data_IF_660290219797
#
_entry.id   IF_660290219797
#
_cell.length_a   1.000
_cell.length_b   1.000
_cell.length_c   1.000
_cell.angle_alpha   90.00
_cell.angle_beta   90.00
_cell.angle_gamma   90.00
#
_symmetry.space_group_name_H-M   'P 1'
#
loop_
_entity.id
_entity.type
_entity.pdbx_description
1 polymer ?
#
# COMPACT_ATOMS: atom_id res chain seq x y z
N UNK A 1 -31.56 -42.90 60.52
CA UNK A 1 -30.63 -41.40 61.11
C UNK A 1 -30.48 -40.36 59.90
N UNK A 2 -31.07 -39.83 60.00
CA UNK A 2 -30.95 -38.02 59.24
C UNK A 2 -30.61 -36.80 59.94
N UNK A 3 -29.20 -36.70 59.87
CA UNK A 3 -28.38 -35.41 60.61
C UNK A 3 -29.04 -34.47 59.48
N UNK A 4 -29.52 -33.45 59.77
CA UNK A 4 -29.48 -32.11 59.15
C UNK A 4 -27.91 -31.87 59.17
N UNK A 5 -27.33 -31.52 58.15
CA UNK A 5 -26.26 -30.99 57.65
C UNK A 5 -26.90 -29.46 57.48
N UNK A 6 -25.93 -28.56 58.54
CA UNK A 6 -26.15 -27.09 58.50
C UNK A 6 -25.55 -26.27 57.75
N UNK A 7 -25.86 -25.92 56.80
CA UNK A 7 -24.41 -25.21 55.71
C UNK A 7 -24.87 -23.79 55.86
N UNK A 8 -23.77 -22.58 56.05
CA UNK A 8 -23.86 -21.41 56.20
C UNK A 8 -23.83 -20.93 54.98
N UNK A 9 -25.35 -20.20 55.25
CA UNK A 9 -25.61 -19.11 53.91
C UNK A 9 -24.91 -18.51 53.08
N UNK A 10 -23.77 -18.22 53.65
CA UNK A 10 -23.02 -17.20 52.55
C UNK A 10 -22.08 -18.44 51.95
N UNK A 11 -22.26 -19.64 52.28
CA UNK A 11 -21.30 -20.29 51.20
C UNK A 11 -22.64 -21.23 50.11
N UNK A 12 -23.76 -21.05 50.31
CA UNK A 12 -24.82 -21.62 49.50
C UNK A 12 -25.04 -20.45 48.65
N UNK A 13 -24.49 -19.21 48.68
CA UNK A 13 -24.43 -17.92 48.02
C UNK A 13 -23.20 -17.93 46.94
N UNK A 14 -21.80 -18.42 47.55
CA UNK A 14 -20.78 -18.51 47.01
C UNK A 14 -20.57 -19.57 45.35
N UNK A 15 -21.30 -20.74 46.21
CA UNK A 15 -21.83 -22.29 45.70
C UNK A 15 -22.68 -21.63 44.03
N UNK A 16 -23.68 -21.26 44.73
CA UNK A 16 -24.44 -20.80 43.55
C UNK A 16 -24.11 -19.94 42.23
N UNK A 17 -23.10 -18.75 42.85
CA UNK A 17 -22.72 -17.84 42.09
C UNK A 17 -21.29 -18.83 41.18
N UNK A 18 -20.75 -19.50 41.20
CA UNK A 18 -19.83 -20.40 40.88
C UNK A 18 -20.64 -21.40 39.93
N UNK A 19 -21.91 -21.38 40.51
CA UNK A 19 -22.96 -22.40 39.88
C UNK A 19 -23.37 -21.92 38.44
N UNK A 20 -24.00 -20.67 38.62
CA UNK A 20 -24.50 -19.66 37.70
C UNK A 20 -23.13 -19.36 36.31
N UNK A 21 -21.93 -19.17 37.07
CA UNK A 21 -20.77 -18.75 36.35
C UNK A 21 -20.29 -19.96 35.38
N UNK A 22 -20.13 -21.06 35.90
CA UNK A 22 -19.96 -22.18 34.93
C UNK A 22 -21.50 -22.81 34.03
N UNK A 23 -22.51 -22.07 34.59
CA UNK A 23 -23.55 -22.91 33.68
C UNK A 23 -23.41 -21.13 32.58
N UNK A 24 -23.13 -20.37 32.30
CA UNK A 24 -23.13 -19.54 31.74
C UNK A 24 -21.83 -19.94 30.65
N UNK A 25 -20.17 -20.06 31.51
CA UNK A 25 -18.92 -20.94 30.50
C UNK A 25 -19.46 -21.64 29.67
N UNK A 26 -20.21 -22.66 30.36
CA UNK A 26 -20.63 -24.15 29.48
C UNK A 26 -21.65 -24.31 28.68
N UNK A 27 -22.55 -23.42 28.89
CA UNK A 27 -23.68 -23.62 28.29
C UNK A 27 -23.89 -22.31 27.12
N UNK A 28 -23.54 -21.38 27.80
CA UNK A 28 -24.45 -19.82 27.26
C UNK A 28 -23.19 -19.43 26.32
N UNK A 29 -21.80 -19.26 26.65
CA UNK A 29 -20.49 -18.95 26.25
C UNK A 29 -20.33 -19.89 24.44
N UNK A 30 -20.62 -21.09 24.67
CA UNK A 30 -20.33 -22.04 23.55
C UNK A 30 -21.26 -21.73 22.36
N UNK A 31 -22.32 -21.48 22.71
CA UNK A 31 -23.54 -21.23 21.84
C UNK A 31 -23.79 -19.82 21.65
N UNK A 32 -23.09 -18.86 22.38
CA UNK A 32 -22.85 -17.77 21.72
C UNK A 32 -21.90 -17.58 20.64
N UNK A 33 -20.65 -17.90 21.58
CA UNK A 33 -19.62 -18.36 20.30
C UNK A 33 -19.71 -18.55 18.87
N UNK A 34 -20.65 -19.89 18.94
CA UNK A 34 -21.15 -20.75 17.68
C UNK A 34 -22.17 -19.54 16.79
N UNK A 35 -22.61 -18.89 17.66
CA UNK A 35 -23.92 -18.00 16.78
C UNK A 35 -23.57 -16.63 16.00
N UNK A 36 -21.87 -16.43 16.79
CA UNK A 36 -20.96 -15.10 16.35
C UNK A 36 -19.80 -15.63 15.36
N UNK A 37 -19.92 -17.07 15.57
CA UNK A 37 -18.74 -17.78 14.34
C UNK A 37 -19.65 -18.08 12.96
N UNK A 38 -21.24 -18.45 13.30
CA UNK A 38 -21.79 -19.14 11.77
C UNK A 38 -22.07 -17.45 11.13
N UNK A 39 -22.42 -16.54 11.85
CA UNK A 39 -22.19 -15.08 11.15
C UNK A 39 -21.48 -14.96 10.47
N UNK A 40 -20.03 -14.74 10.86
CA UNK A 40 -18.97 -14.26 10.88
C UNK A 40 -18.81 -15.12 9.42
N UNK A 41 -18.76 -16.55 9.48
CA UNK A 41 -18.21 -17.68 8.62
C UNK A 41 -19.23 -17.61 7.41
N UNK A 42 -20.68 -17.04 7.27
CA UNK A 42 -21.76 -16.85 6.43
C UNK A 42 -21.20 -15.82 5.84
N UNK A 43 -20.88 -14.47 6.87
CA UNK A 43 -20.57 -12.92 6.15
C UNK A 43 -19.19 -13.16 5.37
N UNK A 44 -18.50 -14.04 5.30
CA UNK A 44 -17.31 -14.57 4.78
C UNK A 44 -17.54 -15.12 3.30
N UNK A 45 -18.26 -16.55 3.44
CA UNK A 45 -18.94 -17.26 2.48
C UNK A 45 -19.91 -16.13 1.73
N UNK A 46 -20.52 -14.56 2.33
CA UNK A 46 -21.37 -13.81 0.92
C UNK A 46 -19.87 -13.04 0.75
N UNK A 47 -19.00 -12.71 1.54
CA UNK A 47 -17.84 -11.73 0.56
C UNK A 47 -17.04 -12.64 -0.35
N UNK A 48 -17.08 -13.71 -0.24
CA UNK A 48 -16.21 -14.52 -0.93
C UNK A 48 -16.79 -14.81 -2.22
N UNK A 49 -18.33 -14.81 -2.51
CA UNK A 49 -18.97 -14.83 -3.84
C UNK A 49 -19.05 -13.23 -4.47
N UNK A 50 -18.56 -12.22 -3.76
CA UNK A 50 -18.41 -11.36 -4.72
C UNK A 50 -16.79 -10.65 -4.91
N UNK A 51 -16.12 -11.34 -4.50
CA UNK A 51 -14.53 -11.08 -4.69
C UNK A 51 -13.82 -12.38 -5.50
N UNK A 52 -13.23 -11.70 -6.84
CA UNK A 52 -12.86 -11.98 -8.02
C UNK A 52 -11.46 -13.18 -7.46
N UNK A 53 -11.20 -12.74 -6.52
CA UNK A 53 -10.07 -13.30 -5.31
C UNK A 53 -10.66 -14.18 -3.85
N UNK A 54 -10.72 -15.14 -3.57
CA UNK A 54 -11.28 -16.06 -2.43
C UNK A 54 -10.19 -15.42 -1.11
N UNK A 55 -10.73 -14.99 -0.03
CA UNK A 55 -10.52 -14.94 1.60
C UNK A 55 -9.59 -16.34 1.72
N UNK A 56 -7.99 -16.31 1.80
CA UNK A 56 -7.32 -17.61 2.26
C UNK A 56 -7.64 -17.79 3.46
N UNK A 57 -7.66 -19.21 3.56
CA UNK A 57 -8.03 -19.61 5.32
C UNK A 57 -6.82 -18.75 6.17
N UNK A 58 -5.46 -18.53 5.56
CA UNK A 58 -4.16 -18.06 6.37
C UNK A 58 -4.85 -16.86 7.25
N UNK A 59 -5.11 -16.15 6.39
CA UNK A 59 -5.66 -14.45 6.97
C UNK A 59 -7.03 -14.53 8.18
N UNK A 60 -7.45 -15.81 8.34
CA UNK A 60 -8.39 -16.08 9.42
C UNK A 60 -7.97 -17.15 10.61
N UNK A 61 -6.53 -17.57 10.18
CA UNK A 61 -5.88 -18.23 11.27
C UNK A 61 -5.49 -17.24 12.73
N UNK A 62 -6.16 -18.04 13.74
CA UNK A 62 -5.52 -16.57 14.74
C UNK A 62 -4.51 -16.28 15.01
N UNK A 63 -4.16 -14.90 15.10
CA UNK A 63 -2.65 -14.01 15.07
C UNK A 63 -2.01 -14.61 15.71
N UNK A 64 -2.36 -15.55 17.01
CA UNK A 64 -1.23 -16.16 17.88
C UNK A 64 -0.64 -17.13 17.39
N UNK A 65 -1.74 -17.94 16.72
CA UNK A 65 -0.96 -19.74 15.89
C UNK A 65 -0.26 -19.17 15.09
N UNK A 66 -0.02 -17.92 14.09
CA UNK A 66 0.69 -17.34 13.45
C UNK A 66 1.81 -16.72 13.87
N UNK A 67 1.91 -16.58 14.99
CA UNK A 67 3.20 -16.23 15.81
C UNK A 67 3.92 -17.16 16.50
N UNK A 68 3.69 -18.18 17.04
CA UNK A 68 3.82 -19.44 17.67
C UNK A 68 4.63 -20.85 16.12
N UNK A 69 4.06 -20.34 14.91
CA UNK A 69 4.08 -21.22 13.96
C UNK A 69 5.73 -20.53 13.22
N UNK A 70 5.70 -19.07 13.15
CA UNK A 70 6.41 -18.52 12.94
C UNK A 70 7.71 -18.46 13.78
N UNK A 71 7.66 -18.42 15.31
CA UNK A 71 8.24 -18.77 16.37
C UNK A 71 9.40 -20.36 16.07
N UNK A 72 8.09 -21.14 15.93
CA UNK A 72 8.91 -22.52 15.86
C UNK A 72 9.17 -23.00 14.19
N UNK A 73 9.63 -22.15 13.33
CA UNK A 73 10.13 -22.58 11.74
C UNK A 73 11.60 -22.63 12.04
N UNK A 74 11.99 -23.25 11.25
CA UNK A 74 13.27 -24.30 11.38
C UNK A 74 14.58 -22.86 11.65
N UNK A 75 13.93 -21.95 9.95
CA UNK A 75 14.98 -21.09 9.74
C UNK A 75 14.81 -19.51 10.56
N UNK A 76 14.19 -19.79 12.04
CA UNK A 76 14.23 -18.61 12.76
C UNK A 76 14.88 -19.50 14.34
N UNK A 77 14.72 -20.70 14.52
CA UNK A 77 15.28 -21.30 15.47
C UNK A 77 16.78 -21.51 15.00
N UNK A 78 17.21 -21.43 14.02
CA UNK A 78 18.59 -21.69 13.45
C UNK A 78 19.32 -20.41 13.37
N UNK A 79 18.67 -19.20 13.30
CA UNK A 79 18.97 -17.79 13.79
C UNK A 79 19.21 -17.50 15.45
N UNK A 80 17.97 -17.88 15.64
CA UNK A 80 18.33 -17.76 17.44
C UNK A 80 19.28 -18.39 17.72
N UNK A 81 19.67 -19.60 17.29
CA UNK A 81 20.57 -20.72 17.92
C UNK A 81 22.02 -19.67 17.64
N UNK A 82 22.30 -19.54 16.33
CA UNK A 82 23.71 -18.79 15.72
C UNK A 82 23.60 -17.05 16.66
N UNK A 83 22.92 -16.85 16.72
CA UNK A 83 23.14 -15.70 18.02
C UNK A 83 23.41 -15.67 19.09
N UNK A 84 22.67 -16.71 19.61
CA UNK A 84 22.50 -17.12 21.11
C UNK A 84 24.65 -17.36 21.33
N UNK A 85 24.88 -18.60 20.52
CA UNK A 85 26.31 -18.89 19.41
C UNK A 85 27.47 -17.10 19.81
N UNK A 86 27.21 -17.13 19.00
CA UNK A 86 27.79 -15.56 19.09
C UNK A 86 27.88 -14.07 19.86
N UNK A 87 26.73 -14.41 20.72
CA UNK A 87 26.51 -13.05 21.82
C UNK A 87 27.26 -13.47 22.98
N UNK A 88 26.94 -14.76 23.41
CA UNK A 88 27.21 -15.45 24.53
C UNK A 88 25.97 -15.29 25.29
N UNK A 89 24.52 -14.29 24.80
CA UNK A 89 23.33 -14.39 25.37
C UNK A 89 22.53 -15.62 25.69
N UNK A 90 21.79 -15.52 26.56
CA UNK A 90 21.17 -17.14 27.01
C UNK A 90 19.99 -17.45 25.93
N UNK A 91 19.60 -18.46 25.38
CA UNK A 91 19.22 -18.48 23.93
C UNK A 91 17.27 -18.10 24.51
N UNK A 92 16.79 -18.20 25.74
CA UNK A 92 15.81 -17.69 26.47
C UNK A 92 15.21 -16.09 26.01
N UNK A 93 16.41 -15.58 26.18
CA UNK A 93 16.65 -14.22 25.68
C UNK A 93 16.19 -13.99 24.36
N UNK A 94 17.11 -14.30 23.55
CA UNK A 94 17.12 -14.03 22.06
C UNK A 94 16.01 -14.54 21.94
N UNK A 95 15.01 -15.88 22.08
CA UNK A 95 13.83 -16.54 21.78
C UNK A 95 13.15 -15.36 22.25
N UNK A 96 12.91 -14.77 23.46
CA UNK A 96 11.69 -13.56 23.62
C UNK A 96 11.89 -12.19 22.68
N UNK A 97 13.44 -12.09 22.14
CA UNK A 97 13.45 -11.02 21.16
C UNK A 97 13.01 -11.08 19.62
N UNK A 98 13.15 -12.24 19.34
CA UNK A 98 12.27 -13.31 18.14
C UNK A 98 10.70 -12.83 18.51
N UNK A 99 10.50 -13.61 19.68
CA UNK A 99 8.92 -13.44 19.66
C UNK A 99 8.17 -11.60 19.74
N UNK A 100 9.32 -11.45 20.30
CA UNK A 100 8.82 -9.34 20.24
C UNK A 100 8.45 -9.21 18.57
N UNK A 101 9.62 -9.59 18.04
CA UNK A 101 9.75 -9.51 16.36
C UNK A 101 8.50 -9.54 15.31
N UNK A 102 8.52 -11.44 15.91
CA UNK A 102 7.04 -11.96 15.15
C UNK A 102 5.94 -11.22 15.97
N UNK A 103 5.55 -10.39 17.46
CA UNK A 103 4.69 -9.98 17.73
C UNK A 103 4.43 -8.21 16.64
N UNK A 104 5.30 -8.19 16.06
CA UNK A 104 5.54 -6.35 15.65
C UNK A 104 5.11 -6.94 14.34
N UNK A 105 5.62 -7.83 13.58
CA UNK A 105 5.37 -8.02 12.69
C UNK A 105 4.35 -8.77 11.98
N UNK A 106 3.22 -10.00 12.59
CA UNK A 106 2.22 -10.72 12.37
C UNK A 106 1.27 -9.80 12.86
N UNK A 107 0.16 -9.01 11.56
CA UNK A 107 -1.06 -8.11 11.36
C UNK A 107 -2.44 -9.42 12.03
N UNK A 108 -3.15 -8.68 13.02
CA UNK A 108 -4.34 -8.89 13.36
C UNK A 108 -5.14 -8.42 12.58
N UNK A 109 -5.75 -9.75 11.44
CA UNK A 109 -7.03 -9.76 10.45
C UNK A 109 -8.08 -9.39 10.86
N UNK A 110 -8.58 -8.31 10.56
CA UNK A 110 -10.20 -8.52 10.95
C UNK A 110 -11.30 -8.37 9.85
N UNK A 111 -11.70 -9.62 9.33
CA UNK A 111 -12.62 -9.40 8.07
C UNK A 111 -13.70 -8.74 8.34
N UNK A 112 -14.49 -8.27 9.40
CA UNK A 112 -15.67 -7.41 9.53
C UNK A 112 -14.76 -5.76 9.25
N UNK A 113 -13.68 -5.59 10.07
CA UNK A 113 -13.51 -3.95 9.93
C UNK A 113 -12.39 -3.80 8.12
N UNK A 114 -12.14 -4.78 7.53
CA UNK A 114 -12.14 -4.88 6.68
C UNK A 114 -12.92 -4.35 5.46
N UNK A 115 -14.12 -5.41 5.03
CA UNK A 115 -14.79 -5.13 4.41
C UNK A 115 -16.30 -4.30 4.75
N UNK A 116 -16.11 -4.31 5.98
CA UNK A 116 -17.57 -3.37 6.17
C UNK A 116 -17.27 -2.03 6.36
N UNK A 117 -16.64 -1.51 7.15
CA UNK A 117 -15.86 -0.25 7.58
C UNK A 117 -15.00 0.23 7.43
N UNK A 118 -14.10 -0.29 6.93
CA UNK A 118 -12.56 0.15 6.15
C UNK A 118 -12.36 0.40 5.18
N UNK A 119 -13.72 -0.02 4.14
CA UNK A 119 -13.51 0.07 2.21
C UNK A 119 -14.55 1.14 2.53
N UNK A 120 -15.54 1.16 3.02
CA UNK A 120 -16.34 2.79 2.94
C UNK A 120 -15.84 3.71 3.34
N UNK A 121 -14.84 3.70 4.27
CA UNK A 121 -14.23 5.11 4.81
C UNK A 121 -12.59 5.12 3.92
N UNK A 122 -12.53 4.25 2.98
CA UNK A 122 -11.11 4.64 2.40
C UNK A 122 -11.82 4.84 1.29
N UNK A 123 -12.84 4.57 0.42
CA UNK A 123 -13.80 5.16 -0.52
C UNK A 123 -14.29 6.61 -0.22
N UNK A 124 -14.97 7.02 0.93
CA UNK A 124 -15.32 7.74 1.45
C UNK A 124 -14.13 9.13 1.29
N UNK A 125 -13.26 8.74 2.15
CA UNK A 125 -11.30 9.47 2.04
C UNK A 125 -11.15 10.01 0.72
N UNK A 126 -11.07 9.02 -0.13
CA UNK A 126 -10.65 8.93 -1.65
C UNK A 126 -11.47 9.89 -2.29
N UNK A 127 -13.08 9.71 -2.62
CA UNK A 127 -13.76 10.86 -3.16
C UNK A 127 -14.10 11.65 -2.64
N UNK A 128 -13.66 11.67 -1.27
CA UNK A 128 -13.54 13.36 -0.41
C UNK A 128 -12.45 14.35 -0.94
N UNK A 129 -11.53 14.04 -1.36
CA UNK A 129 -10.24 15.09 -1.54
C UNK A 129 -9.99 14.79 -2.91
N UNK A 130 -10.21 13.83 -3.73
CA UNK A 130 -9.94 13.52 -5.31
C UNK A 130 -11.19 13.16 -5.85
N UNK A 131 -10.99 13.21 -7.41
CA UNK A 131 -12.06 12.45 -8.77
C UNK A 131 -11.20 11.23 -8.57
N UNK A 132 -11.25 9.78 -8.24
CA UNK A 132 -10.76 8.98 -8.59
C UNK A 132 -11.27 8.36 -9.74
N UNK A 133 -10.24 7.70 -10.55
CA UNK A 133 -10.49 7.46 -12.06
C UNK A 133 -9.63 6.10 -12.10
N UNK A 134 -10.16 5.14 -12.77
CA UNK A 134 -9.52 3.68 -13.17
C UNK A 134 -8.84 4.19 -14.45
N UNK A 135 -7.63 4.05 -14.67
CA UNK A 135 -6.91 4.44 -15.95
C UNK A 135 -6.39 3.38 -16.51
N UNK A 136 -5.68 2.59 -16.82
CA UNK A 136 -5.70 1.02 -17.31
C UNK A 136 -6.26 0.34 -16.74
N UNK A 137 -6.90 -0.35 -17.19
CA UNK A 137 -6.97 -1.98 -16.51
C UNK A 137 -7.00 -3.16 -17.53
N UNK A 138 -5.83 -3.98 -17.68
CA UNK A 138 -6.07 -5.15 -18.47
C UNK A 138 -7.16 -6.14 -17.94
N UNK A 139 -8.08 -6.16 -18.20
CA UNK A 139 -9.45 -6.86 -17.52
C UNK A 139 -9.01 -8.08 -17.77
N UNK A 140 -8.33 -8.39 -18.95
CA UNK A 140 -8.66 -9.75 -19.39
C UNK A 140 -7.60 -10.47 -19.29
N UNK A 141 -6.06 -10.27 -19.38
CA UNK A 141 -5.58 -10.45 -18.51
C UNK A 141 -5.46 -10.79 -16.80
N UNK A 142 -6.14 -9.92 -15.95
CA UNK A 142 -6.51 -10.25 -14.58
C UNK A 142 -7.56 -11.31 -14.63
N UNK A 143 -8.08 -11.66 -15.15
CA UNK A 143 -9.44 -12.67 -15.45
C UNK A 143 -8.64 -14.16 -15.44
N UNK A 144 -7.54 -14.01 -16.02
CA UNK A 144 -6.68 -14.98 -16.77
C UNK A 144 -5.74 -16.01 -15.37
N UNK A 145 -5.76 -14.61 -14.40
CA UNK A 145 -4.93 -14.88 -13.09
C UNK A 145 -5.68 -16.42 -12.34
N UNK A 146 -4.79 -17.03 -12.09
CA UNK A 146 -5.33 -18.66 -11.65
C UNK A 146 -5.54 -18.75 -9.72
N UNK A 147 -6.87 -18.63 -9.69
CA UNK A 147 -7.72 -18.45 -8.77
C UNK A 147 -6.51 -18.48 -7.62
N UNK A 148 -6.16 -19.56 -7.58
CA UNK A 148 -4.88 -20.45 -6.55
C UNK A 148 -3.60 -20.04 -6.71
N UNK A 149 -3.25 -18.70 -7.23
CA UNK A 149 -1.84 -18.30 -7.49
C UNK A 149 -2.01 -17.37 -6.05
N UNK A 150 -0.88 -17.16 -5.55
CA UNK A 150 -0.64 -16.15 -4.78
C UNK A 150 -0.39 -14.59 -5.21
N UNK A 151 -1.03 -14.17 -5.55
CA UNK A 151 -1.08 -12.06 -5.67
C UNK A 151 -0.84 -11.23 -5.24
N UNK A 152 0.40 -10.75 -6.05
CA UNK A 152 1.30 -9.90 -4.88
C UNK A 152 0.71 -8.76 -6.12
N UNK A 153 0.36 -7.73 -5.49
CA UNK A 153 0.05 -5.98 -6.56
C UNK A 153 1.81 -5.08 -5.95
N UNK A 154 2.29 -4.89 -6.95
CA UNK A 154 3.47 -4.46 -7.04
C UNK A 154 3.46 -3.00 -7.56
N UNK A 155 3.82 -1.51 -6.88
CA UNK A 155 3.38 -0.37 -7.18
C UNK A 155 4.16 0.93 -6.80
N UNK A 156 4.17 1.89 -7.56
CA UNK A 156 4.81 2.94 -7.59
C UNK A 156 4.32 3.76 -6.05
N UNK A 157 4.64 4.69 -5.51
CA UNK A 157 4.97 4.82 -4.14
C UNK A 157 4.89 6.53 -4.06
N UNK A 158 3.66 7.56 -4.08
CA UNK A 158 3.68 8.67 -4.29
C UNK A 158 3.03 9.25 -3.28
N UNK A 159 2.40 8.90 -2.61
CA UNK A 159 1.33 9.79 -1.50
C UNK A 159 1.15 8.74 -0.30
N UNK A 160 0.53 9.10 0.58
CA UNK A 160 0.46 7.93 1.66
C UNK A 160 -1.17 7.85 1.74
N UNK A 161 -2.12 8.58 0.58
CA UNK A 161 -3.31 8.22 -0.04
C UNK A 161 -3.31 6.73 -0.66
N UNK A 162 -2.51 6.68 -1.64
CA UNK A 162 -1.77 5.07 -2.15
C UNK A 162 -2.66 4.18 -1.42
N UNK A 163 -2.85 3.91 -0.33
CA UNK A 163 -2.59 2.91 0.86
C UNK A 163 -4.13 2.74 0.88
N UNK A 164 -5.01 3.96 1.17
CA UNK A 164 -5.96 3.69 1.24
C UNK A 164 -6.92 3.90 -0.40
N UNK A 165 -6.52 4.59 -1.20
CA UNK A 165 -6.92 4.32 -2.96
C UNK A 165 -6.59 3.00 -3.25
N UNK A 166 -5.51 2.58 -3.28
CA UNK A 166 -5.65 0.80 -3.58
C UNK A 166 -6.38 -0.11 -2.76
N UNK A 167 -6.33 -0.03 -1.54
CA UNK A 167 -7.98 -0.56 -0.97
C UNK A 167 -8.93 -0.09 -1.29
N UNK A 168 -9.48 1.24 -1.41
CA UNK A 168 -10.34 1.18 -2.13
C UNK A 168 -10.81 0.55 -3.19
N UNK A 169 -9.85 0.59 -4.21
CA UNK A 169 -10.26 -0.24 -5.77
C UNK A 169 -9.76 -1.47 -5.43
N UNK A 170 -9.21 -2.02 -5.22
CA UNK A 170 -8.57 -3.35 -5.11
C UNK A 170 -9.74 -4.54 -4.34
N UNK A 171 -10.46 -3.74 -3.31
CA UNK A 171 -11.32 -4.20 -2.25
C UNK A 171 -12.55 -4.47 -3.06
N UNK A 172 -13.13 -4.21 -3.96
CA UNK A 172 -13.74 -3.87 -5.24
C UNK A 172 -13.39 -5.72 -5.99
N UNK A 173 -12.60 -5.81 -6.11
CA UNK A 173 -11.89 -7.23 -7.08
C UNK A 173 -11.13 -8.51 -6.15
N UNK A 174 -10.42 -8.12 -4.81
CA UNK A 174 -9.82 -9.10 -4.09
C UNK A 174 -9.44 -8.53 -2.51
N UNK A 175 -9.44 -9.31 -1.71
CA UNK A 175 -8.74 -8.68 -0.16
C UNK A 175 -7.17 -8.57 -0.25
N UNK A 176 -6.54 -7.40 0.44
CA UNK A 176 -5.33 -6.96 0.48
C UNK A 176 -4.70 -7.22 1.78
N UNK A 177 -3.37 -7.74 1.82
CA UNK A 177 -2.50 -7.26 2.85
C UNK A 177 -1.90 -6.49 2.18
N UNK A 178 -1.07 -5.14 3.38
CA UNK A 178 -0.19 -4.44 2.50
C UNK A 178 1.59 -4.20 3.41
N UNK A 179 2.72 -4.16 2.62
CA UNK A 179 3.90 -3.88 3.69
C UNK A 179 3.63 -2.30 3.76
N UNK A 180 3.25 -1.95 5.29
CA UNK A 180 3.70 -0.45 5.53
C UNK A 180 5.03 -0.26 6.31
N UNK A 181 5.39 1.89 6.13
CA UNK A 181 6.22 1.70 6.93
C UNK A 181 5.94 2.40 8.19
N UNK A 182 7.27 3.18 9.21
CA UNK A 182 7.32 4.02 10.05
C UNK A 182 6.26 4.73 10.30
N UNK A 183 6.47 5.68 9.34
CA UNK A 183 5.17 6.92 9.51
C UNK A 183 3.65 6.39 10.13
N UNK A 184 2.93 5.31 10.01
CA UNK A 184 1.64 4.98 10.14
C UNK A 184 1.43 4.55 11.55
N UNK A 185 2.28 4.80 12.50
CA UNK A 185 2.09 5.01 13.88
C UNK A 185 1.48 5.77 14.60
N UNK A 186 0.48 6.00 14.09
CA UNK A 186 -0.92 7.28 14.73
C UNK A 186 -1.89 6.17 15.29
N UNK A 187 -2.18 6.44 16.49
CA UNK A 187 -2.64 5.35 17.24
C UNK A 187 -3.80 4.72 16.69
N UNK A 188 -5.04 5.68 16.05
CA UNK A 188 -6.19 5.21 15.37
C UNK A 188 -6.23 5.01 14.04
N UNK A 189 -5.04 5.29 13.24
CA UNK A 189 -4.65 4.71 11.96
C UNK A 189 -4.07 3.16 11.68
N UNK A 190 -2.93 3.33 13.04
CA UNK A 190 -2.04 2.13 13.09
C UNK A 190 -3.27 0.92 13.29
N UNK A 191 -4.17 0.96 14.43
CA UNK A 191 -4.74 -0.46 13.94
C UNK A 191 -5.78 -0.67 13.06
N UNK A 192 -6.73 0.66 12.33
CA UNK A 192 -7.01 0.00 11.35
C UNK A 192 -5.86 -0.50 10.07
N UNK A 193 -5.23 0.26 10.19
CA UNK A 193 -3.99 -0.60 9.23
C UNK A 193 -3.40 -1.70 9.63
N UNK A 194 -3.39 -2.36 10.47
CA UNK A 194 -3.05 -4.02 10.83
C UNK A 194 -4.34 -4.69 11.16
N UNK A 195 -5.64 -4.07 11.13
CA UNK A 195 -6.69 -4.90 10.72
C UNK A 195 -6.96 -5.18 9.77
N UNK A 196 -6.42 -4.37 8.48
CA UNK A 196 -6.53 -4.22 7.34
C UNK A 196 -5.57 -5.82 6.76
N UNK A 197 -5.11 -6.34 7.85
CA UNK A 197 -3.78 -7.36 6.83
C UNK A 197 -2.05 -6.99 6.64
N UNK A 198 -2.04 -5.34 7.09
CA UNK A 198 -0.74 -4.61 7.22
C UNK A 198 0.38 -4.91 8.40
N UNK A 199 1.29 -5.37 7.60
CA UNK A 199 2.47 -5.50 8.76
C UNK A 199 3.47 -4.49 8.42
N UNK A 200 4.25 -4.50 9.40
CA UNK A 200 4.82 -2.71 9.71
C UNK A 200 6.34 -2.77 9.47
N UNK A 201 7.32 -2.45 8.55
CA UNK A 201 8.25 -2.91 8.52
C UNK A 201 9.65 -2.00 9.00
N UNK A 202 10.79 -2.26 9.74
CA UNK A 202 11.47 -1.39 10.27
C UNK A 202 12.36 -0.78 8.88
N UNK A 203 12.71 0.27 8.97
CA UNK A 203 13.19 1.22 7.61
C UNK A 203 14.84 0.90 8.10
N UNK A 204 16.03 0.32 7.40
CA UNK A 204 17.27 -0.09 7.96
C UNK A 204 17.59 -0.42 9.13
N UNK A 205 16.75 -1.31 9.42
CA UNK A 205 16.90 -2.15 10.26
C UNK A 205 18.06 -3.24 10.08
N UNK A 206 19.51 -2.83 10.95
CA UNK A 206 20.67 -3.89 10.83
C UNK A 206 20.59 -5.18 11.64
N UNK A 207 19.54 -5.22 12.68
CA UNK A 207 19.12 -6.48 13.28
C UNK A 207 19.01 -7.77 12.44
N UNK A 208 20.20 -8.67 12.24
CA UNK A 208 20.06 -9.99 11.53
C UNK A 208 18.59 -10.99 11.99
N UNK A 209 18.34 -10.90 12.97
CA UNK A 209 17.44 -11.36 13.43
C UNK A 209 15.80 -11.50 13.30
N UNK A 210 15.98 -9.96 13.13
CA UNK A 210 14.72 -9.35 12.55
C UNK A 210 14.42 -9.77 11.59
N UNK A 211 15.66 -9.46 10.41
CA UNK A 211 15.27 -9.51 8.79
C UNK A 211 15.02 -11.37 8.81
N UNK A 212 15.39 -11.73 9.54
CA UNK A 212 14.92 -13.61 9.42
C UNK A 212 13.59 -13.81 10.00
N UNK A 213 13.28 -13.26 10.81
CA UNK A 213 11.87 -13.45 11.50
C UNK A 213 11.01 -12.75 10.40
N UNK A 214 11.31 -11.56 9.76
CA UNK A 214 10.51 -11.07 8.89
C UNK A 214 10.50 -11.71 7.17
N UNK A 215 11.32 -12.27 6.85
CA UNK A 215 11.70 -12.75 5.84
C UNK A 215 10.92 -14.41 6.14
N UNK A 216 11.04 -14.69 6.76
CA UNK A 216 10.39 -16.42 7.16
C UNK A 216 8.61 -15.88 7.05
N UNK A 217 7.77 -14.93 7.88
CA UNK A 217 6.98 -14.49 8.06
C UNK A 217 6.50 -13.82 6.20
N UNK A 218 7.37 -13.14 5.82
CA UNK A 218 6.74 -12.98 4.34
C UNK A 218 6.69 -14.16 3.19
N UNK A 219 7.44 -15.27 3.41
CA UNK A 219 7.44 -16.50 2.45
C UNK A 219 6.03 -17.18 2.98
N UNK A 220 6.20 -17.17 4.45
CA UNK A 220 5.13 -18.11 4.61
C UNK A 220 3.49 -17.77 4.35
N UNK A 221 3.52 -16.16 4.60
CA UNK A 221 2.26 -15.66 3.72
C UNK A 221 2.35 -15.90 2.50
N UNK A 222 3.00 -15.18 1.68
CA UNK A 222 3.28 -15.74 0.26
C UNK A 222 3.02 -17.06 -0.14
N UNK A 223 3.38 -18.27 -0.05
CA UNK A 223 3.07 -19.41 0.12
C UNK A 223 1.92 -20.13 0.31
N UNK A 224 0.94 -19.22 1.33
CA UNK A 224 -0.14 -19.35 1.51
C UNK A 224 -1.24 -18.83 0.75
N UNK A 225 -0.59 -17.88 0.06
CA UNK A 225 -1.61 -17.13 -0.99
C UNK A 225 -2.66 -15.97 -0.76
N UNK A 226 -1.40 -15.52 0.61
CA UNK A 226 -2.25 -14.13 1.05
C UNK A 226 -1.52 -13.07 -0.02
N UNK A 227 -3.11 -12.84 -0.51
CA UNK A 227 -2.88 -11.46 -1.49
C UNK A 227 -2.39 -10.21 -0.65
N UNK A 228 -1.20 -10.23 -1.05
CA UNK A 228 -0.18 -8.54 -0.96
C UNK A 228 -0.06 -7.48 -1.49
N UNK A 229 0.21 -6.55 -1.03
CA UNK A 229 0.32 -5.47 -1.51
C UNK A 229 2.12 -4.65 -0.53
N UNK A 230 3.04 -4.27 -1.92
CA UNK A 230 4.55 -3.94 -1.81
C UNK A 230 4.35 -2.49 -2.66
N UNK A 231 5.27 -1.57 -2.02
CA UNK A 231 5.98 -0.85 -2.83
C UNK A 231 7.33 -0.51 -2.96
N UNK A 232 7.86 -1.41 -4.51
CA UNK A 232 9.17 -1.89 -4.19
C UNK A 232 10.34 -0.66 -4.02
N UNK A 233 9.75 0.76 -4.28
CA UNK A 233 10.67 1.71 -4.04
C UNK A 233 10.83 1.81 -2.59
N UNK A 234 10.11 1.07 -1.62
CA UNK A 234 10.75 1.48 -0.26
C UNK A 234 9.97 2.72 0.65
N UNK A 235 10.14 3.59 -0.18
CA UNK A 235 9.37 5.02 0.64
C UNK A 235 8.97 5.71 -0.67
N UNK A 236 8.51 7.19 -0.50
CA UNK A 236 7.37 8.27 -1.14
C UNK A 236 9.07 8.82 -1.98
N UNK A 237 8.51 9.44 -2.96
CA UNK A 237 9.22 9.84 -4.16
C UNK A 237 9.73 11.51 -3.26
N UNK A 238 10.62 11.71 -3.57
CA UNK A 238 10.63 13.30 -3.27
C UNK A 238 10.98 14.27 -4.15
N UNK A 239 11.31 13.79 -5.32
CA UNK A 239 11.52 14.86 -6.60
C UNK A 239 10.67 14.22 -7.82
N UNK A 240 9.49 13.33 -7.59
CA UNK A 240 8.63 12.85 -8.40
C UNK A 240 9.04 11.71 -9.65
N UNK A 241 10.44 11.34 -9.33
CA UNK A 241 10.88 10.15 -9.87
C UNK A 241 10.68 9.11 -9.37
N UNK A 242 10.38 7.72 -10.14
CA UNK A 242 10.16 6.50 -9.80
C UNK A 242 11.86 6.08 -9.09
N UNK A 243 11.70 5.83 -7.94
CA UNK A 243 13.20 5.08 -7.52
C UNK A 243 13.13 3.95 -7.69
N UNK A 244 14.48 3.36 -7.24
CA UNK A 244 15.13 2.53 -7.31
C UNK A 244 14.64 1.35 -6.41
N UNK A 245 14.19 -0.27 -6.83
CA UNK A 245 13.61 -1.00 -6.16
C UNK A 245 14.77 -1.59 -4.96
N UNK A 246 13.84 -1.35 -3.99
CA UNK A 246 14.32 -2.98 -2.72
C UNK A 246 14.25 -3.48 -3.00
N UNK A 247 15.30 -4.82 -2.79
CA UNK A 247 15.07 -6.27 -3.06
C UNK A 247 14.62 -7.18 -2.20
N UNK A 248 14.75 -6.28 -0.74
CA UNK A 248 14.26 -7.22 0.51
C UNK A 248 13.23 -7.79 0.40
N UNK A 249 12.08 -7.31 0.35
CA UNK A 249 11.10 -7.76 0.32
C UNK A 249 10.49 -8.87 -0.98
N UNK A 250 10.95 -8.32 -2.08
CA UNK A 250 10.86 -9.51 -3.06
C UNK A 250 11.84 -10.32 -3.05
N UNK A 251 13.25 -10.78 -2.36
CA UNK A 251 13.70 -11.85 -2.34
C UNK A 251 13.53 -12.35 -0.86
N UNK A 252 12.80 -12.53 -0.29
CA UNK A 252 11.94 -12.95 0.91
C UNK A 252 10.42 -13.69 0.32
N UNK A 253 9.81 -13.36 -1.16
CA UNK A 253 8.83 -13.56 -1.63
C UNK A 253 9.00 -14.86 -2.52
N UNK A 254 10.26 -14.28 -3.00
CA UNK A 254 10.41 -16.06 -3.78
C UNK A 254 11.65 -17.10 -3.48
N UNK A 255 11.81 -16.92 -2.29
CA UNK A 255 13.12 -17.17 -1.59
C UNK A 255 12.48 -18.89 -1.42
N UNK A 256 13.10 -20.23 -2.09
CA UNK A 256 12.59 -21.14 -2.24
C UNK A 256 11.66 -21.38 -2.43
N UNK A 257 11.22 -20.66 -3.60
CA UNK A 257 9.97 -20.63 -4.67
C UNK A 257 10.59 -22.05 -5.24
N UNK A 258 9.56 -23.22 -5.76
CA UNK A 258 9.33 -24.10 -6.71
C UNK A 258 8.29 -24.30 -6.80
N UNK A 259 7.83 -23.96 -8.49
CA UNK A 259 6.73 -24.16 -9.16
C UNK A 259 6.09 -25.62 -9.01
N UNK A 260 6.88 -26.54 -9.55
CA UNK A 260 5.92 -28.01 -9.15
C UNK A 260 5.49 -28.29 -7.78
N UNK A 261 5.72 -27.64 -6.61
CA UNK A 261 5.61 -28.13 -5.17
C UNK A 261 4.68 -26.78 -4.52
N UNK A 262 4.40 -25.88 -5.30
CA UNK A 262 3.78 -24.46 -4.71
C UNK A 262 3.09 -23.72 -5.19
N UNK A 263 2.23 -22.79 -5.23
CA UNK A 263 1.09 -21.92 -5.60
C UNK A 263 2.14 -20.85 -6.51
N UNK A 264 1.46 -20.74 -7.65
CA UNK A 264 2.25 -19.64 -8.54
C UNK A 264 1.73 -18.35 -7.73
N UNK A 265 3.23 -17.66 -7.42
CA UNK A 265 3.77 -15.92 -7.10
C UNK A 265 2.87 -15.02 -8.51
N UNK A 266 1.80 -14.60 -8.48
CA UNK A 266 1.45 -13.82 -9.67
C UNK A 266 1.70 -12.15 -9.39
N UNK A 267 2.81 -11.36 -9.81
CA UNK A 267 2.84 -9.92 -9.75
C UNK A 267 1.92 -8.91 -10.51
N UNK A 268 1.20 -8.64 -9.89
CA UNK A 268 0.31 -6.95 -10.76
C UNK A 268 0.68 -5.74 -10.54
N UNK A 269 1.37 -5.70 -11.90
CA UNK A 269 1.73 -3.94 -11.90
C UNK A 269 0.86 -3.04 -11.64
N UNK A 270 0.88 -1.92 -10.65
CA UNK A 270 0.09 -0.74 -10.31
C UNK A 270 0.34 0.72 -10.35
N UNK A 271 0.13 1.47 -10.99
CA UNK A 271 0.74 2.45 -11.52
C UNK A 271 -0.10 3.69 -10.98
N UNK A 272 0.10 4.48 -10.24
CA UNK A 272 -0.48 5.42 -9.54
C UNK A 272 0.05 7.21 -9.34
N UNK A 273 -0.60 7.78 -10.22
CA UNK A 273 -0.85 9.50 -9.97
C UNK A 273 -1.74 10.00 -9.62
N UNK A 274 -1.21 11.68 -9.67
CA UNK A 274 -1.90 12.35 -8.96
C UNK A 274 -1.89 14.07 -9.74
N UNK A 275 -3.09 14.94 -9.76
CA UNK A 275 -2.96 16.02 -9.85
C UNK A 275 -2.49 16.56 -8.89
N UNK A 276 -2.90 16.35 -7.48
CA UNK A 276 -2.09 16.54 -6.39
C UNK A 276 -1.90 15.32 -5.38
N UNK A 277 -0.51 15.80 -5.14
CA UNK A 277 -0.03 14.75 -3.46
C UNK A 277 -0.70 15.47 -2.21
N UNK A 278 -1.23 14.80 -1.65
CA UNK A 278 -1.22 15.73 -0.19
C UNK A 278 0.13 15.88 0.57
N UNK A 279 0.76 15.55 0.37
CA UNK A 279 2.40 15.50 1.03
C UNK A 279 3.58 16.44 0.20
N UNK A 280 3.41 16.94 -0.98
CA UNK A 280 4.06 17.49 -2.16
C UNK A 280 5.19 17.88 -1.42
N UNK A 281 4.50 19.64 -0.64
CA UNK A 281 5.28 20.54 -0.45
C UNK A 281 6.46 19.68 1.28
N UNK A 282 6.12 18.71 2.10
CA UNK A 282 6.87 18.08 2.58
C UNK A 282 7.78 16.92 1.85
N UNK A 283 7.13 16.59 0.84
CA UNK A 283 8.13 15.74 0.28
C UNK A 283 9.29 16.63 -0.39
N UNK A 284 9.13 17.89 -0.78
CA UNK A 284 9.74 18.60 -1.42
C UNK A 284 11.00 19.31 -0.57
N UNK A 285 10.44 19.73 0.76
CA UNK A 285 10.71 20.50 1.67
C UNK A 285 12.41 20.46 1.81
N UNK A 286 13.00 19.29 1.29
CA UNK A 286 14.40 19.43 1.42
C UNK A 286 15.29 19.41 0.69
N UNK A 287 14.53 19.34 -0.92
CA UNK A 287 15.39 20.39 -2.28
C UNK A 287 14.94 21.63 -2.05
N UNK A 288 13.40 22.26 -1.40
CA UNK A 288 13.46 23.53 -1.52
C UNK A 288 14.17 24.51 -0.31
N UNK A 289 14.66 23.51 0.84
CA UNK A 289 15.27 24.15 2.09
C UNK A 289 16.87 24.51 0.89
N UNK A 290 17.62 23.38 0.27
CA UNK A 290 18.96 23.11 -0.40
C UNK A 290 18.66 24.13 -1.60
N UNK A 291 17.61 24.49 -2.18
CA UNK A 291 17.69 25.70 -3.32
C UNK A 291 17.41 27.03 -3.07
N UNK A 292 16.39 27.00 -1.97
CA UNK A 292 16.10 28.62 -1.26
C UNK A 292 16.34 28.84 0.01
N UNK A 293 17.06 27.98 0.55
CA UNK A 293 17.13 27.99 1.74
C UNK A 293 16.00 27.91 3.19
N UNK A 294 14.76 27.98 2.36
CA UNK A 294 14.13 27.75 3.57
C UNK A 294 13.43 26.51 3.71
N UNK A 295 13.02 27.15 5.00
CA UNK A 295 13.18 25.19 5.99
C UNK A 295 11.29 25.44 6.00
N UNK A 296 10.51 24.30 5.43
CA UNK A 296 9.45 23.75 5.62
C UNK A 296 9.08 22.92 7.20
N UNK A 297 8.49 23.23 8.30
CA UNK A 297 8.29 22.34 9.54
C UNK A 297 6.90 22.66 9.86
N UNK A 298 6.69 21.06 9.70
CA UNK A 298 5.05 21.20 10.52
C UNK A 298 5.21 21.06 11.56
N UNK A 299 4.31 21.94 11.81
CA UNK A 299 3.63 22.37 13.47
C UNK A 299 2.86 21.35 13.40
N UNK A 300 2.43 20.31 14.87
CA UNK A 300 1.32 19.21 15.09
C UNK A 300 0.17 19.92 14.53
N UNK A 301 -0.47 21.08 15.56
CA UNK A 301 -1.46 21.88 14.90
C UNK A 301 -2.01 22.31 13.36
N UNK A 302 -0.94 22.47 12.83
CA UNK A 302 -1.09 22.34 11.76
C UNK A 302 -1.99 21.75 11.09
N UNK A 303 -1.77 19.78 11.27
CA UNK A 303 -2.30 18.86 10.49
C UNK A 303 -3.78 19.28 10.94
N UNK A 304 -4.30 19.53 12.32
CA UNK A 304 -5.63 19.78 12.32
C UNK A 304 -5.93 20.65 12.16
N UNK A 305 -5.71 21.49 11.86
CA UNK A 305 -6.01 22.98 11.36
C UNK A 305 -6.14 22.74 9.74
N UNK A 306 -5.75 21.60 9.03
CA UNK A 306 -5.58 21.70 7.42
C UNK A 306 -7.11 20.75 7.77
N UNK A 307 -7.07 19.73 8.45
CA UNK A 307 -8.43 18.94 8.03
C UNK A 307 -9.49 19.96 8.57
N UNK A 308 -9.41 20.99 9.71
CA UNK A 308 -10.63 21.46 9.99
C UNK A 308 -10.94 22.57 8.89
N UNK A 309 -9.87 23.07 7.75
CA UNK A 309 -10.07 24.07 6.96
C UNK A 309 -11.02 23.31 5.95
N UNK A 310 -10.23 21.71 5.56
CA UNK A 310 -10.65 21.43 4.53
C UNK A 310 -12.20 21.10 4.73
N UNK A 311 -12.84 20.27 6.26
CA UNK A 311 -14.00 20.57 6.11
C UNK A 311 -14.59 21.21 6.12
N UNK A 312 -14.64 22.79 6.50
CA UNK A 312 -15.27 24.11 6.40
C UNK A 312 -15.28 24.67 5.32
N UNK A 313 -14.23 23.82 4.03
CA UNK A 313 -14.58 24.75 2.69
C UNK A 313 -15.16 23.69 2.08
N UNK A 314 -15.48 22.04 2.31
CA UNK A 314 -16.72 21.60 2.00
C UNK A 314 -18.19 22.02 2.07
N UNK A 315 -17.92 22.17 3.93
CA UNK A 315 -19.53 22.77 4.15
C UNK A 315 -19.81 23.72 3.74
N UNK A 316 -19.14 24.68 3.03
CA UNK A 316 -19.42 26.06 2.21
C UNK A 316 -19.43 25.97 0.73
N UNK A 317 -19.03 24.71 0.49
CA UNK A 317 -19.40 24.75 -1.19
C UNK A 317 -18.30 24.80 -1.84
N UNK A 318 -16.94 25.09 -1.15
CA UNK A 318 -15.44 26.06 -2.14
C UNK A 318 -14.79 24.94 -2.09
N UNK A 319 -14.91 23.79 -1.50
CA UNK A 319 -13.80 22.85 -1.87
C UNK A 319 -13.36 22.58 -3.53
N UNK A 320 -13.02 22.86 -3.85
CA UNK A 320 -11.96 22.45 -4.95
C UNK A 320 -11.31 20.75 -5.00
N UNK A 321 -11.62 19.76 -5.43
CA UNK A 321 -11.37 18.54 -5.11
C UNK A 321 -9.71 18.79 -5.37
N UNK A 322 -8.74 18.09 -5.17
CA UNK A 322 -7.42 18.06 -5.40
C UNK A 322 -7.04 17.36 -7.11
N UNK A 323 -8.03 17.72 -7.48
CA UNK A 323 -8.25 16.93 -9.27
C UNK A 323 -8.23 15.19 -9.52
N UNK A 324 -7.41 14.54 -10.09
CA UNK A 324 -7.51 13.30 -10.08
C UNK A 324 -6.83 12.56 -9.74
N UNK A 325 -6.74 11.58 -8.74
CA UNK A 325 -6.33 10.30 -8.79
C UNK A 325 -6.43 9.07 -9.80
N UNK A 326 -5.11 8.90 -9.75
CA UNK A 326 -5.67 7.81 -11.08
C UNK A 326 -4.61 6.61 -10.97
N UNK A 327 -5.51 4.92 -11.29
CA UNK A 327 -4.71 4.07 -10.79
C UNK A 327 -4.87 3.27 -12.05
N UNK A 328 -3.96 2.92 -12.69
CA UNK A 328 -3.97 1.63 -13.96
C UNK A 328 -2.87 0.32 -13.47
N UNK A 329 -3.65 -1.06 -13.80
CA UNK A 329 -3.37 -2.26 -13.59
C UNK A 329 -3.07 -2.66 -14.94
N UNK A 330 -1.39 -3.55 -14.74
CA UNK A 330 -0.93 -3.81 -15.85
C UNK A 330 -1.12 -5.16 -16.27
N UNK A 331 -0.42 -5.83 -16.96
CA UNK A 331 -0.07 -7.34 -17.31
C UNK A 331 0.09 -7.44 -16.28
N UNK A 332 -0.26 -9.12 -15.34
CA UNK A 332 -0.19 -9.94 -14.47
C UNK A 332 1.30 -11.01 -14.76
N UNK A 333 2.33 -10.90 -13.91
CA UNK A 333 3.93 -11.15 -14.13
C UNK A 333 3.27 -12.50 -13.61
N UNK A 334 3.52 -13.84 -13.99
CA UNK A 334 3.95 -15.21 -13.36
C UNK A 334 5.15 -15.16 -13.20
N UNK A 335 5.95 -15.29 -11.68
CA UNK A 335 6.92 -15.74 -11.48
C UNK A 335 7.15 -17.30 -12.17
N UNK A 336 6.58 -18.29 -12.29
CA UNK A 336 6.74 -19.72 -12.57
C UNK A 336 7.26 -19.62 -14.30
N UNK A 337 6.60 -18.71 -15.00
CA UNK A 337 6.72 -18.08 -16.16
C UNK A 337 7.84 -17.55 -16.72
N UNK A 338 8.10 -16.51 -15.96
CA UNK A 338 9.39 -15.77 -15.48
C UNK A 338 10.49 -16.43 -15.37
N UNK A 339 10.68 -17.32 -14.34
CA UNK A 339 11.68 -18.31 -14.08
C UNK A 339 12.20 -19.07 -15.54
N UNK A 340 11.05 -19.07 -16.21
CA UNK A 340 11.44 -20.64 -17.21
C UNK A 340 11.89 -19.67 -18.30
N UNK A 341 11.39 -18.26 -18.47
CA UNK A 341 12.09 -17.73 -19.52
C UNK A 341 13.27 -17.02 -19.21
N UNK A 342 13.60 -16.69 -18.39
CA UNK A 342 14.82 -16.06 -17.56
C UNK A 342 15.63 -17.08 -17.62
N UNK A 343 15.85 -18.58 -17.18
CA UNK A 343 16.76 -19.64 -16.89
C UNK A 343 17.29 -19.25 -15.39
N UNK A 344 15.95 -19.09 -14.85
CA UNK A 344 16.31 -18.77 -13.06
C UNK A 344 15.73 -19.91 -12.08
N UNK A 345 16.18 -20.72 -11.52
CA UNK A 345 15.73 -21.14 -10.03
C UNK A 345 16.26 -20.81 -8.85
N UNK A 346 15.36 -20.22 -8.26
CA UNK A 346 14.99 -19.46 -7.08
C UNK A 346 15.28 -20.41 -6.11
N UNK A 347 15.01 -21.42 -5.79
CA UNK A 347 15.44 -23.10 -5.02
C UNK A 347 16.78 -23.19 -4.95
N UNK A 348 17.03 -23.54 -5.92
CA UNK A 348 18.67 -24.26 -6.37
C UNK A 348 19.55 -23.52 -6.01
N UNK A 349 19.72 -22.01 -6.99
CA UNK A 349 20.91 -21.21 -7.78
C UNK A 349 21.09 -20.69 -6.25
N UNK A 350 22.43 -20.20 -6.22
CA UNK A 350 23.45 -19.75 -4.84
C UNK A 350 22.92 -18.70 -4.76
N UNK A 351 23.74 -17.99 -3.71
CA UNK A 351 23.42 -16.76 -2.86
C UNK A 351 23.37 -15.58 -3.75
N UNK A 352 24.23 -15.44 -4.54
CA UNK A 352 24.63 -14.47 -5.29
C UNK A 352 24.14 -14.77 -6.77
N UNK A 353 23.92 -15.47 -7.33
CA UNK A 353 23.03 -15.87 -8.48
C UNK A 353 21.36 -15.61 -8.58
N UNK A 354 20.88 -15.70 -7.38
CA UNK A 354 19.51 -15.55 -6.82
C UNK A 354 19.27 -14.36 -6.35
N UNK A 355 20.47 -13.39 -5.91
CA UNK A 355 20.24 -11.98 -5.63
C UNK A 355 20.35 -11.07 -6.80
N UNK A 356 21.09 -11.31 -7.99
CA UNK A 356 20.84 -10.67 -9.61
C UNK A 356 19.50 -11.13 -9.70
N UNK A 357 19.31 -12.15 -9.91
CA UNK A 357 17.68 -13.04 -10.48
C UNK A 357 17.01 -12.23 -9.86
N UNK A 358 17.10 -11.83 -8.59
CA UNK A 358 15.82 -10.99 -7.72
C UNK A 358 16.01 -9.04 -8.11
N UNK A 359 17.38 -9.01 -8.50
CA UNK A 359 17.20 -7.51 -9.25
C UNK A 359 16.59 -7.49 -10.62
N UNK A 360 16.83 -8.19 -11.31
CA UNK A 360 16.49 -8.53 -12.72
C UNK A 360 14.61 -8.96 -12.72
N UNK A 361 14.35 -9.34 -11.55
CA UNK A 361 13.10 -9.54 -11.73
C UNK A 361 12.65 -8.10 -11.03
N UNK A 362 13.24 -7.17 -10.07
CA UNK A 362 12.74 -6.15 -9.60
C UNK A 362 12.86 -4.90 -10.60
N UNK A 363 13.67 -5.21 -11.83
CA UNK A 363 13.84 -4.29 -12.62
C UNK A 363 12.68 -4.43 -14.04
N UNK A 364 12.74 -5.47 -14.20
CA UNK A 364 11.13 -6.00 -14.85
C UNK A 364 9.62 -5.15 -14.10
N UNK A 365 9.89 -5.47 -13.16
CA UNK A 365 8.53 -5.43 -12.41
C UNK A 365 8.40 -3.63 -12.52
N UNK A 366 9.47 -2.63 -12.25
CA UNK A 366 9.95 -1.55 -12.23
C UNK A 366 9.27 -0.69 -13.52
N UNK A 367 9.70 -1.73 -14.65
CA UNK A 367 9.58 -1.56 -16.01
C UNK A 367 8.25 -1.25 -16.53
N UNK A 368 7.87 -2.44 -16.14
CA UNK A 368 6.04 -2.69 -16.29
C UNK A 368 5.49 -1.54 -15.19
N UNK A 369 5.53 -1.57 -14.41
CA UNK A 369 5.43 -0.43 -13.82
C UNK A 369 4.93 1.11 -14.01
N UNK A 370 6.21 1.49 -14.66
CA UNK A 370 6.62 2.80 -15.04
C UNK A 370 5.79 2.76 -16.21
N UNK A 371 5.78 1.95 -17.42
CA UNK A 371 4.94 2.17 -18.73
C UNK A 371 3.27 2.27 -18.48
N UNK A 372 3.01 2.06 -17.24
CA UNK A 372 1.06 1.49 -17.11
C UNK A 372 0.81 3.10 -16.36
N UNK A 373 1.94 4.11 -15.29
CA UNK A 373 1.67 5.27 -14.82
C UNK A 373 0.76 6.15 -15.67
N UNK A 374 -0.16 6.90 -15.41
CA UNK A 374 -1.28 7.68 -16.05
C UNK A 374 -0.18 9.09 -15.96
N UNK A 375 -0.78 9.19 -17.63
CA UNK A 375 -0.19 10.99 -17.50
C UNK A 375 -1.29 11.66 -17.04
N UNK A 376 -1.09 12.70 -16.06
CA UNK A 376 -2.54 13.52 -15.41
C UNK A 376 -2.18 15.21 -15.85
N UNK A 377 -3.65 15.43 -16.35
CA UNK A 377 -3.38 17.27 -16.81
C UNK A 377 -1.97 18.06 -15.60
N UNK A 378 -2.38 17.82 -14.28
CA UNK A 378 -1.42 18.69 -13.77
C UNK A 378 0.10 18.39 -14.22
N UNK A 379 0.30 17.06 -14.86
CA UNK A 379 2.00 16.46 -14.81
C UNK A 379 2.22 17.05 -16.40
N UNK A 380 1.30 17.09 -17.21
CA UNK A 380 1.33 17.27 -18.47
C UNK A 380 1.64 18.74 -18.62
N UNK A 381 0.40 19.56 -18.18
CA UNK A 381 1.01 21.10 -17.92
C UNK A 381 2.16 21.38 -17.41
N UNK A 382 2.90 20.69 -16.02
CA UNK A 382 4.13 21.40 -15.84
C UNK A 382 5.41 20.70 -16.41
N UNK A 383 5.31 19.88 -17.21
CA UNK A 383 6.01 19.21 -18.11
C UNK A 383 6.29 20.82 -19.29
N UNK A 384 5.24 20.87 -20.15
CA UNK A 384 5.40 21.80 -21.02
C UNK A 384 5.70 23.68 -20.50
N UNK A 385 5.37 23.51 -19.05
CA UNK A 385 5.95 24.72 -18.55
C UNK A 385 7.12 24.82 -18.27
N UNK A 386 7.92 24.15 -18.13
CA UNK A 386 8.95 23.16 -17.98
C UNK A 386 10.27 23.98 -19.20
N UNK A 387 9.85 23.20 -19.72
CA UNK A 387 10.47 23.62 -21.27
C UNK A 387 10.98 25.02 -21.57
N UNK A 388 9.73 25.96 -21.10
CA UNK A 388 10.79 27.31 -21.33
C UNK A 388 9.59 28.43 -20.38
N UNK A 389 10.70 27.78 -19.08
CA UNK A 389 10.03 28.60 -17.49
C UNK A 389 10.20 30.15 -17.45
N UNK A 390 10.76 30.49 -18.35
CA UNK A 390 10.52 32.06 -17.77
C UNK A 390 10.10 33.13 -18.84
N UNK A 391 9.73 32.19 -20.01
CA UNK A 391 8.66 32.26 -21.20
C UNK A 391 7.13 32.70 -21.13
N UNK A 392 6.64 33.99 -21.37
CA UNK A 392 5.12 33.65 -21.12
C UNK A 392 4.32 33.57 -22.44
N UNK A 393 3.53 32.20 -21.89
CA UNK A 393 2.36 31.37 -22.95
C UNK A 393 1.69 31.72 -23.27
N UNK A 394 0.66 31.73 -24.38
CA UNK A 394 -1.06 32.10 -24.33
C UNK A 394 -1.29 30.80 -24.48
N UNK A 395 -2.72 30.98 -23.45
CA UNK A 395 -3.29 29.87 -23.38
C UNK A 395 -3.62 28.85 -25.05
N UNK A 396 -3.78 29.19 -25.47
CA UNK A 396 -3.71 28.62 -27.12
C UNK A 396 -2.46 28.21 -27.46
N UNK A 397 -1.27 28.73 -27.21
CA UNK A 397 -0.10 28.19 -27.26
C UNK A 397 0.27 26.73 -26.71
N UNK A 398 0.20 26.74 -25.27
CA UNK A 398 0.51 26.06 -24.42
C UNK A 398 -0.96 24.83 -24.63
N UNK A 399 -1.83 25.04 -24.99
CA UNK A 399 -2.90 23.83 -25.67
C UNK A 399 -2.31 23.35 -26.60
N UNK A 400 -1.79 23.79 -27.32
CA UNK A 400 -1.32 22.73 -28.50
C UNK A 400 -0.30 22.23 -27.80
N UNK A 401 0.81 23.13 -27.66
CA UNK A 401 1.96 21.84 -27.17
C UNK A 401 1.86 21.06 -25.92
N UNK A 402 0.86 21.26 -25.39
CA UNK A 402 0.12 19.99 -24.64
C UNK A 402 -0.30 18.60 -25.36
N UNK A 403 -0.83 19.33 -26.68
CA UNK A 403 -2.21 18.41 -27.43
C UNK A 403 -0.76 17.50 -28.28
N UNK A 404 0.57 18.19 -28.23
CA UNK A 404 1.72 17.57 -28.95
C UNK A 404 2.37 16.67 -28.01
N UNK A 405 2.22 16.98 -27.15
CA UNK A 405 3.02 15.82 -26.03
C UNK A 405 1.81 14.78 -25.39
N UNK A 406 0.81 14.44 -25.41
CA UNK A 406 -0.38 14.15 -25.58
C UNK A 406 0.14 13.02 -26.50
N UNK A 407 -0.39 13.43 -27.38
CA UNK A 407 -0.07 12.87 -28.97
C UNK A 407 1.30 11.81 -28.74
N UNK A 408 2.28 12.43 -28.52
CA UNK A 408 3.82 11.74 -28.68
C UNK A 408 4.00 10.52 -27.19
N UNK A 409 3.26 11.18 -26.35
CA UNK A 409 2.64 9.79 -25.40
C UNK A 409 1.97 8.64 -25.74
N UNK A 410 0.84 8.74 -26.15
CA UNK A 410 0.06 8.10 -26.52
C UNK A 410 1.22 6.95 -27.98
N UNK A 411 1.33 7.68 -29.18
CA UNK A 411 2.11 7.13 -29.68
C UNK A 411 3.28 6.45 -29.12
N UNK A 412 3.79 6.47 -27.87
CA UNK A 412 4.84 5.34 -27.65
C UNK A 412 3.57 4.31 -26.38
N UNK A 413 2.77 4.35 -26.34
CA UNK A 413 1.99 3.68 -25.90
C UNK A 413 1.95 3.81 -23.71
N UNK A 414 1.93 5.05 -23.67
CA UNK A 414 1.73 5.63 -22.61
C UNK A 414 0.12 5.94 -21.93
N UNK A 415 -0.50 5.34 -20.77
CA UNK A 415 -1.64 5.90 -21.50
C UNK A 415 -1.93 7.62 -20.38
N UNK A 416 -3.16 7.89 -21.14
CA UNK A 416 -3.08 9.69 -20.70
C UNK A 416 -4.34 9.41 -20.14
N UNK A 417 -4.50 10.00 -19.18
CA UNK A 417 -5.91 10.55 -18.68
C UNK A 417 -6.50 11.42 -18.81
N UNK A 418 -7.73 11.55 -19.78
CA UNK A 418 -7.96 12.62 -20.60
C UNK A 418 -9.69 12.64 -20.04
N UNK A 419 -9.74 13.67 -19.11
CA UNK A 419 -10.78 13.91 -18.27
C UNK A 419 -12.25 14.22 -19.11
N UNK A 420 -13.28 13.55 -19.58
CA UNK A 420 -14.71 13.82 -19.91
C UNK A 420 -14.09 13.58 -21.57
N UNK A 421 -12.74 13.05 -22.47
CA UNK A 421 -12.35 12.69 -23.45
C UNK A 421 -12.37 13.66 -24.27
N UNK A 422 -12.31 15.01 -23.41
CA UNK A 422 -11.77 16.51 -24.13
C UNK A 422 -10.54 16.71 -23.50
N UNK A 423 -9.48 16.94 -24.18
CA UNK A 423 -8.39 17.61 -24.01
C UNK A 423 -8.30 18.75 -23.65
N UNK A 424 -9.19 19.66 -24.08
CA UNK A 424 -9.30 21.42 -23.85
C UNK A 424 -9.41 21.33 -22.41
N UNK A 425 -10.48 20.59 -21.89
CA UNK A 425 -10.90 20.40 -20.55
C UNK A 425 -9.39 20.14 -19.68
N UNK A 426 -8.90 18.90 -20.17
CA UNK A 426 -7.79 18.48 -19.35
C UNK A 426 -6.71 19.49 -19.18
N UNK A 427 -6.32 20.22 -20.12
CA UNK A 427 -5.22 21.12 -19.95
C UNK A 427 -5.94 22.23 -19.27
N UNK A 428 -7.00 22.92 -19.42
CA UNK A 428 -7.95 23.83 -18.20
C UNK A 428 -8.08 23.25 -16.99
N UNK A 429 -7.92 22.24 -16.54
CA UNK A 429 -8.34 21.77 -15.10
C UNK A 429 -6.90 21.74 -14.88
N UNK A 430 -5.31 21.56 -15.56
CA UNK A 430 -4.01 20.89 -15.10
C UNK A 430 -3.57 22.49 -14.70
N UNK A 431 -4.13 23.42 -15.72
CA UNK A 431 -3.79 25.39 -15.63
C UNK A 431 -4.27 25.74 -14.38
N UNK A 432 -5.58 25.48 -14.45
CA UNK A 432 -6.38 26.07 -13.35
C UNK A 432 -5.64 25.63 -12.05
N UNK A 433 -5.40 24.60 -11.64
CA UNK A 433 -4.49 23.71 -10.56
C UNK A 433 -3.51 24.09 -10.12
N UNK A 434 -2.55 24.47 -10.95
CA UNK A 434 -1.20 25.19 -11.16
C UNK A 434 -1.55 26.54 -10.53
N UNK A 435 -2.82 27.29 -11.32
CA UNK A 435 -2.53 28.83 -10.72
C UNK A 435 -3.26 29.11 -9.48
N UNK A 436 -4.18 28.05 -9.18
CA UNK A 436 -4.77 28.01 -7.80
C UNK A 436 -4.03 27.64 -6.73
N UNK A 437 -3.10 26.68 -7.16
CA UNK A 437 -1.76 26.89 -6.26
C UNK A 437 -0.69 27.74 -6.30
N UNK A 438 -0.45 28.89 -7.27
CA UNK A 438 0.79 29.78 -7.45
C UNK A 438 2.00 29.09 -8.04
N UNK A 439 1.73 27.98 -8.78
CA UNK A 439 2.76 27.25 -9.67
C UNK A 439 2.96 27.87 -10.98
N UNK A 440 1.62 27.71 -11.53
CA UNK A 440 1.89 29.07 -12.45
C UNK A 440 1.21 30.27 -12.63
N UNK A 441 1.94 31.40 -12.97
CA UNK A 441 1.69 32.91 -12.60
C UNK A 441 0.85 33.09 -14.29
N UNK A 442 -0.61 34.02 -14.03
CA UNK A 442 -1.26 34.64 -14.95
C UNK A 442 -0.38 36.38 -14.95
N UNK A 443 -0.39 36.98 -16.35
CA UNK A 443 0.00 37.90 -16.52
C UNK A 443 -1.16 39.35 -16.81
N UNK A 444 -1.38 40.26 -16.42
CA UNK A 444 -2.25 41.07 -17.14
C UNK A 444 -3.10 40.75 -18.56
N UNK A 445 -2.40 40.20 -19.24
CA UNK A 445 -2.86 40.03 -20.91
C UNK A 445 -2.80 38.49 -21.11
N UNK A 446 -3.70 37.91 -19.95
CA UNK A 446 -3.92 36.40 -19.94
C UNK A 446 -2.63 35.70 -20.28
N UNK A 447 -1.58 35.76 -20.28
CA UNK A 447 -0.27 34.91 -20.54
C UNK A 447 0.07 34.08 -19.24
N UNK A 448 0.69 32.78 -19.38
CA UNK A 448 0.76 31.97 -18.41
C UNK A 448 2.76 31.83 -18.46
N UNK A 449 3.05 31.93 -17.53
CA UNK A 449 4.27 31.16 -17.25
C UNK A 449 4.79 30.19 -15.93
N UNK A 450 5.44 29.50 -15.93
CA UNK A 450 6.22 29.12 -14.71
C UNK A 450 6.54 29.66 -13.23
N UNK A 451 6.07 29.84 -12.20
CA UNK A 451 6.62 30.58 -11.48
C UNK A 451 8.05 29.83 -10.89
N UNK A 452 8.88 31.34 -10.73
CA UNK A 452 10.14 30.73 -10.70
C UNK A 452 10.32 30.19 -8.85
N UNK A 453 9.70 30.40 -7.89
CA UNK A 453 9.20 30.10 -6.65
C UNK A 453 9.00 28.87 -6.38
N UNK A 454 8.11 28.09 -7.18
CA UNK A 454 7.64 27.16 -7.14
C UNK A 454 8.08 26.19 -8.08
N UNK A 455 9.30 26.37 -8.70
CA UNK A 455 9.76 25.30 -9.80
C UNK A 455 10.60 24.10 -9.43
N UNK A 456 10.99 23.80 -8.08
CA UNK A 456 10.89 22.12 -7.46
C UNK A 456 9.12 21.52 -7.50
N UNK A 457 8.23 22.44 -7.06
CA UNK A 457 6.74 21.24 -7.09
C UNK A 457 6.35 21.13 -8.95
N UNK A 458 6.35 21.95 -9.04
CA UNK A 458 6.33 21.84 -10.56
C UNK A 458 7.23 21.06 -11.34
N UNK A 459 8.68 20.90 -11.15
CA UNK A 459 9.49 19.76 -11.55
C UNK A 459 8.84 18.16 -10.91
N UNK A 460 8.58 18.32 -9.53
CA UNK A 460 8.12 17.07 -9.16
C UNK A 460 6.84 16.73 -9.61
N UNK A 461 5.96 17.46 -10.27
CA UNK A 461 4.97 16.92 -11.02
C UNK A 461 5.21 16.42 -12.79
N UNK A 462 5.89 16.97 -12.82
CA UNK A 462 6.69 16.65 -14.60
C UNK A 462 7.70 15.58 -14.30
N UNK A 463 7.98 15.24 -13.34
CA UNK A 463 8.77 13.96 -13.28
C UNK A 463 8.44 13.00 -12.95
N UNK A 464 7.01 13.45 -12.58
CA UNK A 464 5.71 11.75 -12.48
C UNK A 464 5.74 11.35 -13.61
N UNK A 465 5.72 11.73 -14.72
CA UNK A 465 6.13 11.18 -16.55
C UNK A 465 6.96 11.28 -16.78
N UNK A 466 7.90 11.89 -16.56
CA UNK A 466 9.34 11.92 -17.37
C UNK A 466 9.71 10.89 -17.69
N UNK A 467 9.33 9.40 -17.29
CA UNK A 467 10.09 8.02 -17.91
C UNK A 467 9.32 8.06 -18.79
N UNK A 468 8.53 7.96 -18.87
CA UNK A 468 7.34 7.77 -20.25
C UNK A 468 8.00 8.41 -21.69
N UNK A 469 8.55 9.85 -21.55
CA UNK A 469 8.94 10.61 -22.64
C UNK A 469 10.34 10.07 -22.80
N UNK A 470 11.10 9.07 -22.55
CA UNK A 470 12.42 8.50 -23.00
C UNK A 470 12.05 7.56 -24.63
#
# INVERSE_FOLDING_TARGET
MSAAVSLPYWLVVILAFFAVVGIVDRIFAPSVRWFFRRRVNNAIDELNQRLDMRIQPFKLTRRQSLIDQLMYDRKVLEAVEAEALASGTPRAVIMKRAERYAREIVPSFSVTTYFSFGTRIARWMSEFVYRVRLGFADDEALKHVDPQASVVFVMNHRSNMDYVLVTYMASSRASLSYAVGEWARIWLLQSLIRSMGAYFIRRNSNDELYRRVLGRYVAMATRQGVTQAVFPEGGLTRDGKLREPKLGLLSYMVADFTPAQERDIVFVPVGLNYDRVIEDRILTAGAEKEFSGRSFRVRPGAIAGFVYNLLKLRLQGRLYRYGHACVSFGEPLSLSQWQKANGVDFAIDEKEHRFAAVSRLADDLMTRIGKIIPALPVALVSTVLLEDPDTWMGELELKSRVFDLISSLEAKGAHVHIPRSDRDYAVGTGLRMLTLRHMAEENDRGLFRANPKEQILLQYYANSIAHLLR
#
